data_IF_822659361560
#
_entry.id   IF_822659361560
#
_cell.length_a   1.000
_cell.length_b   1.000
_cell.length_c   1.000
_cell.angle_alpha   90.00
_cell.angle_beta   90.00
_cell.angle_gamma   90.00
#
_symmetry.space_group_name_H-M   'P 1'
#
loop_
_entity.id
_entity.type
_entity.pdbx_description
1 polymer ?
#
# COMPACT_ATOMS: atom_id res chain seq x y z
N UNK A 1 -2.15 -27.80 4.59
CA UNK A 1 -2.35 -26.53 5.92
C UNK A 1 -2.21 -25.11 5.11
N UNK A 2 -3.31 -23.73 5.68
CA UNK A 2 -2.99 -22.83 5.03
C UNK A 2 -4.02 -22.28 4.45
N UNK A 3 -5.67 -23.39 4.10
CA UNK A 3 -6.62 -22.61 3.62
C UNK A 3 -8.10 -23.21 4.96
N UNK A 4 -7.49 -23.27 6.47
CA UNK A 4 -7.83 -23.45 7.31
C UNK A 4 -8.27 -21.44 7.94
N UNK A 5 -9.56 -21.44 8.41
CA UNK A 5 -10.05 -20.16 9.14
C UNK A 5 -9.30 -19.66 9.94
N UNK A 6 -9.54 -21.31 11.18
CA UNK A 6 -9.79 -20.65 12.60
C UNK A 6 -8.43 -20.28 12.86
N UNK A 7 -7.12 -20.34 12.63
CA UNK A 7 -6.05 -20.39 13.18
C UNK A 7 -5.01 -18.88 13.29
N UNK A 8 -4.59 -18.10 11.85
CA UNK A 8 -4.35 -17.36 11.44
C UNK A 8 -4.77 -16.34 10.47
N UNK A 9 -5.03 -15.22 11.11
CA UNK A 9 -5.28 -13.92 10.27
C UNK A 9 -3.82 -13.35 9.09
N UNK A 10 -3.63 -14.36 9.01
CA UNK A 10 -2.63 -14.34 7.29
C UNK A 10 -3.00 -15.62 6.51
N UNK A 11 -3.97 -15.93 7.07
CA UNK A 11 -4.08 -17.82 6.07
C UNK A 11 -4.22 -17.37 4.63
N UNK A 12 -4.01 -18.14 3.49
CA UNK A 12 -4.49 -18.06 2.13
C UNK A 12 -5.93 -18.17 2.01
N UNK A 13 -7.13 -18.34 2.83
CA UNK A 13 -8.67 -18.31 2.35
C UNK A 13 -8.89 -16.63 3.29
N UNK A 14 -8.22 -15.98 4.05
CA UNK A 14 -8.54 -14.99 4.87
C UNK A 14 -8.02 -14.34 3.81
N UNK A 15 -6.61 -14.42 3.52
CA UNK A 15 -6.11 -13.24 1.81
C UNK A 15 -7.31 -13.35 0.82
N UNK A 16 -7.64 -14.73 0.53
CA UNK A 16 -8.40 -14.60 -0.74
C UNK A 16 -9.83 -13.85 -0.65
N UNK A 17 -10.60 -14.09 0.88
CA UNK A 17 -11.72 -13.59 1.36
C UNK A 17 -11.41 -11.85 1.14
N UNK A 18 -10.38 -11.34 2.16
CA UNK A 18 -9.91 -9.86 1.93
C UNK A 18 -10.06 -9.37 0.86
N UNK A 19 -9.55 -10.36 0.03
CA UNK A 19 -9.42 -9.70 -1.46
C UNK A 19 -10.06 -9.85 -2.41
N UNK A 20 -11.63 -9.97 -1.87
CA UNK A 20 -12.72 -10.16 -2.91
C UNK A 20 -13.98 -9.70 -1.82
N UNK A 21 -13.97 -9.08 -0.79
CA UNK A 21 -14.89 -8.92 0.12
C UNK A 21 -15.09 -7.66 -0.52
N UNK A 22 -15.94 -6.75 -0.22
CA UNK A 22 -16.67 -5.24 -0.88
C UNK A 22 -15.56 -4.37 -0.09
N UNK A 23 -15.10 -4.59 1.27
CA UNK A 23 -14.59 -3.32 1.66
C UNK A 23 -12.99 -3.68 1.05
N UNK A 24 -12.87 -5.01 0.16
CA UNK A 24 -11.43 -5.01 -0.24
C UNK A 24 -11.09 -4.42 -1.95
N UNK A 25 -12.36 -3.52 -2.17
CA UNK A 25 -13.01 -2.63 -3.19
C UNK A 25 -11.93 -2.19 -3.82
N UNK A 26 -11.80 -0.92 -2.78
CA UNK A 26 -11.01 -0.17 -3.19
C UNK A 26 -9.19 0.03 -2.79
N UNK A 27 -8.74 -1.20 -2.02
CA UNK A 27 -7.57 -2.17 -2.11
C UNK A 27 -7.35 -2.51 -3.45
N UNK A 28 -7.90 -3.48 -4.38
CA UNK A 28 -7.83 -4.06 -5.79
C UNK A 28 -7.82 -2.79 -6.34
N UNK A 29 -8.81 -1.66 -6.86
CA UNK A 29 -8.21 -0.56 -7.51
C UNK A 29 -7.21 0.01 -7.26
N UNK A 30 -6.46 0.36 -6.37
CA UNK A 30 -5.62 0.95 -5.68
C UNK A 30 -4.40 -0.25 -6.61
N UNK A 31 -4.07 -1.65 -6.19
CA UNK A 31 -3.51 -2.37 -6.06
C UNK A 31 -3.43 -2.42 -8.33
N UNK A 32 -4.17 -2.11 -8.70
CA UNK A 32 -4.51 -2.29 -9.97
C UNK A 32 -3.87 -1.42 -10.56
N UNK A 33 -4.26 0.22 -10.09
CA UNK A 33 -3.79 1.44 -10.34
C UNK A 33 -2.43 1.89 -9.96
N UNK A 34 -2.03 1.44 -9.25
CA UNK A 34 -0.24 1.19 -8.59
C UNK A 34 0.63 0.52 -9.71
N UNK A 35 -0.21 -0.62 -10.34
CA UNK A 35 0.61 -1.28 -10.65
C UNK A 35 0.77 -0.73 -12.56
N UNK A 36 -0.27 -1.20 -13.12
CA UNK A 36 -0.90 -0.91 -14.56
C UNK A 36 -0.82 0.76 -14.66
N UNK A 37 -1.21 1.37 -14.19
CA UNK A 37 -1.32 2.90 -14.22
C UNK A 37 0.02 3.84 -13.61
N UNK A 38 0.80 3.11 -12.85
CA UNK A 38 1.62 3.51 -11.59
C UNK A 38 3.43 3.01 -12.54
N UNK A 39 3.51 1.93 -12.29
CA UNK A 39 5.08 0.93 -12.68
C UNK A 39 5.15 1.13 -13.94
N UNK A 40 4.04 0.57 -15.07
CA UNK A 40 3.91 0.25 -16.03
C UNK A 40 4.08 2.09 -16.87
N UNK A 41 3.32 2.74 -16.38
CA UNK A 41 3.19 3.90 -17.13
C UNK A 41 4.92 4.92 -17.12
N UNK A 42 5.50 4.36 -15.54
CA UNK A 42 6.33 5.62 -15.19
C UNK A 42 7.66 5.35 -16.59
N UNK A 43 7.82 4.47 -17.26
CA UNK A 43 8.39 4.48 -18.62
C UNK A 43 8.38 5.46 -19.74
N UNK A 44 7.07 5.93 -20.19
CA UNK A 44 6.02 6.53 -20.85
C UNK A 44 6.30 7.77 -20.15
N UNK A 45 5.24 7.55 -19.37
CA UNK A 45 5.04 9.29 -18.55
C UNK A 45 5.22 9.00 -16.87
N UNK A 46 6.81 9.58 -16.77
CA UNK A 46 7.33 9.63 -15.18
C UNK A 46 6.29 10.19 -14.85
N UNK A 47 5.67 11.63 -14.64
CA UNK A 47 4.74 12.12 -13.83
C UNK A 47 3.68 11.53 -13.94
N UNK A 48 2.67 11.56 -14.09
CA UNK A 48 1.40 10.75 -14.17
C UNK A 48 1.73 9.42 -13.36
N UNK A 49 2.80 8.29 -13.83
CA UNK A 49 2.83 7.32 -13.18
C UNK A 49 3.48 7.60 -11.79
N UNK A 50 4.34 8.48 -11.45
CA UNK A 50 4.46 8.61 -10.23
C UNK A 50 3.12 8.99 -9.37
N UNK A 51 2.38 10.38 -10.05
CA UNK A 51 1.07 10.30 -9.40
C UNK A 51 0.17 9.14 -9.03
N UNK A 52 -0.20 8.21 -9.87
CA UNK A 52 -0.51 7.57 -9.51
C UNK A 52 -0.05 6.33 -8.53
N UNK A 53 1.12 6.37 -8.29
CA UNK A 53 2.19 5.47 -7.00
C UNK A 53 1.60 6.62 -5.94
N UNK A 54 2.05 7.48 -5.80
CA UNK A 54 1.25 8.79 -4.66
C UNK A 54 0.16 8.35 -4.08
N UNK A 55 -1.14 8.51 -5.22
CA UNK A 55 -2.34 7.90 -4.62
C UNK A 55 -2.60 6.72 -3.79
N UNK A 56 -1.81 5.75 -4.31
CA UNK A 56 -1.75 4.76 -3.13
C UNK A 56 -1.93 4.72 -1.73
N UNK A 57 -1.32 5.94 -1.33
CA UNK A 57 -1.07 6.14 0.33
C UNK A 57 -2.55 6.53 1.16
N UNK A 58 -3.21 7.07 0.38
CA UNK A 58 -4.94 7.34 0.43
C UNK A 58 -5.96 5.77 0.60
N UNK A 59 -5.91 5.24 -0.72
CA UNK A 59 -6.79 3.56 0.14
C UNK A 59 -5.90 3.22 0.94
N UNK A 60 -5.00 3.05 1.19
CA UNK A 60 -4.07 2.39 2.42
C UNK A 60 -4.34 3.14 3.71
N UNK A 61 -5.00 4.17 3.64
CA UNK A 61 -4.75 5.14 4.83
C UNK A 61 -6.49 4.74 5.13
N UNK A 62 -7.40 5.00 4.26
CA UNK A 62 -8.50 4.35 4.29
C UNK A 62 -8.74 3.00 5.11
N UNK A 63 -8.32 1.97 4.36
CA UNK A 63 -8.24 0.56 4.78
C UNK A 63 -7.94 0.58 5.92
N UNK A 64 -7.00 0.96 6.86
CA UNK A 64 -6.38 0.99 8.04
C UNK A 64 -7.01 1.77 8.97
N UNK A 65 -8.03 2.24 8.61
CA UNK A 65 -8.88 3.26 9.45
C UNK A 65 -10.25 2.16 9.64
N UNK A 66 -10.72 1.74 8.63
CA UNK A 66 -11.98 1.30 8.49
C UNK A 66 -12.03 -0.22 8.86
N UNK A 67 -10.29 -0.92 8.74
CA UNK A 67 -10.35 -2.19 8.98
C UNK A 67 -8.98 -2.54 9.72
N UNK A 68 -8.48 -2.23 10.39
CA UNK A 68 -7.19 -2.22 10.97
C UNK A 68 -6.55 -3.39 10.83
N UNK A 69 -7.32 -4.61 11.09
CA UNK A 69 -7.02 -6.25 11.29
C UNK A 69 -6.98 -6.65 9.60
N UNK A 70 -6.96 -6.25 8.78
CA UNK A 70 -7.10 -6.60 7.57
C UNK A 70 -5.97 -7.18 6.95
N UNK A 71 -5.38 -8.71 6.51
CA UNK A 71 -4.50 -9.14 6.20
C UNK A 71 -3.77 -8.18 4.92
N UNK A 72 -4.51 -7.21 4.31
CA UNK A 72 -4.03 -6.36 2.95
C UNK A 72 -3.11 -5.51 3.42
N UNK A 73 -3.86 -4.86 4.40
CA UNK A 73 -2.02 -4.11 5.51
C UNK A 73 -0.83 -4.62 5.24
N UNK A 74 -0.76 -5.61 6.30
CA UNK A 74 0.99 -6.43 6.57
C UNK A 74 1.45 -6.58 4.92
N UNK A 75 0.39 -7.42 4.38
CA UNK A 75 0.87 -7.59 2.93
C UNK A 75 1.17 -6.95 1.91
N UNK A 76 0.71 -5.67 2.12
CA UNK A 76 0.86 -4.64 0.83
C UNK A 76 2.63 -4.29 1.57
N UNK A 77 2.11 -4.08 2.89
CA UNK A 77 3.73 -3.78 3.79
C UNK A 77 5.10 -4.39 3.59
N UNK A 78 4.67 -5.61 3.53
CA UNK A 78 5.50 -6.86 3.49
C UNK A 78 6.06 -6.85 1.73
N UNK A 79 5.25 -6.03 1.03
CA UNK A 79 5.61 -6.71 -0.61
C UNK A 79 6.19 -5.31 -1.33
N UNK A 80 5.58 -4.39 -1.19
CA UNK A 80 5.71 -3.25 -1.52
C UNK A 80 6.00 -1.38 -0.93
N UNK A 81 5.94 -1.50 0.24
CA UNK A 81 6.35 -0.64 1.27
C UNK A 81 7.52 -0.15 0.59
N UNK A 82 8.93 -0.69 0.13
CA UNK A 82 10.28 -0.56 0.53
C UNK A 82 10.04 0.13 -1.00
N UNK A 83 9.30 -0.76 -2.08
CA UNK A 83 9.55 0.78 -3.55
C UNK A 83 8.84 1.70 -3.30
N UNK A 84 7.37 1.70 -2.93
CA UNK A 84 6.57 2.89 -2.67
C UNK A 84 7.56 3.86 -2.08
N UNK A 85 8.20 3.88 -0.98
CA UNK A 85 9.00 4.61 -0.51
C UNK A 85 10.18 4.79 -1.29
N UNK A 86 11.16 3.94 -1.59
CA UNK A 86 11.85 4.63 -2.82
C UNK A 86 11.36 5.57 -3.60
N UNK A 87 10.49 5.27 -4.48
CA UNK A 87 9.64 6.25 -5.65
C UNK A 87 9.80 7.27 -4.76
N UNK A 88 8.66 7.20 -4.02
CA UNK A 88 8.74 8.82 -3.56
C UNK A 88 9.56 9.41 -3.16
N UNK A 89 10.25 8.77 -2.51
CA UNK A 89 11.61 9.73 -2.30
C UNK A 89 12.06 10.72 -3.19
N UNK A 90 11.75 10.02 -4.05
CA UNK A 90 12.25 11.00 -5.79
C UNK A 90 11.64 12.11 -5.77
N UNK A 91 10.13 12.31 -4.89
CA UNK A 91 9.52 13.03 -5.57
C UNK A 91 9.24 14.76 -5.05
N UNK A 92 8.26 15.74 -4.67
CA UNK A 92 8.56 16.77 -4.06
C UNK A 92 8.58 16.76 -2.59
N UNK A 93 8.84 17.96 -1.83
CA UNK A 93 9.50 17.92 -0.40
C UNK A 93 7.87 17.54 0.22
N UNK A 94 6.78 18.30 -0.39
CA UNK A 94 5.25 17.89 -0.13
C UNK A 94 5.24 16.97 0.04
N UNK A 95 5.39 15.85 -1.55
CA UNK A 95 4.71 14.75 -1.23
C UNK A 95 4.99 13.96 -0.40
N UNK A 96 6.26 13.80 -0.22
CA UNK A 96 7.78 12.94 0.70
C UNK A 96 6.90 13.56 2.13
N UNK A 97 7.14 14.36 2.23
CA UNK A 97 6.75 14.46 4.09
C UNK A 97 4.71 14.17 4.17
N UNK A 98 4.06 14.55 3.19
CA UNK A 98 2.73 13.80 3.51
C UNK A 98 2.38 12.40 3.21
N UNK A 99 3.26 11.77 2.64
CA UNK A 99 3.37 10.12 2.52
C UNK A 99 3.82 9.65 3.78
N UNK A 100 5.33 10.47 4.59
CA UNK A 100 5.97 10.28 5.52
C UNK A 100 5.06 10.00 6.94
N UNK A 101 3.96 11.25 6.88
CA UNK A 101 3.11 11.84 8.17
C UNK A 101 1.62 10.36 7.54
N UNK A 102 1.42 9.98 6.34
CA UNK A 102 -0.04 9.10 6.28
C UNK A 102 1.04 7.60 6.21
N UNK A 103 2.03 7.01 6.03
CA UNK A 103 2.69 6.36 6.30
C UNK A 103 3.25 5.63 7.46
N UNK A 104 3.38 6.53 8.55
CA UNK A 104 3.49 6.28 9.76
C UNK A 104 2.74 5.97 10.79
N UNK A 105 1.23 6.71 10.15
CA UNK A 105 0.07 5.66 10.93
C UNK A 105 -0.01 4.47 10.59
N UNK A 106 -0.19 4.08 9.29
CA UNK A 106 -0.40 2.83 8.61
C UNK A 106 0.91 1.56 9.28
N UNK A 107 1.93 2.24 9.61
CA UNK A 107 3.34 1.05 9.61
C UNK A 107 3.96 1.89 10.64
N UNK A 108 3.78 1.90 11.78
CA UNK A 108 4.80 2.02 13.15
C UNK A 108 5.85 1.85 13.30
N UNK A 109 5.88 0.50 12.55
CA UNK A 109 7.25 -0.33 13.09
C UNK A 109 8.15 -0.21 12.00
N UNK A 110 7.70 0.16 10.84
CA UNK A 110 8.76 0.12 10.01
C UNK A 110 9.29 1.82 9.50
N UNK A 111 10.05 1.91 11.30
CA UNK A 111 10.11 3.58 11.10
C UNK A 111 11.71 3.68 10.35
N UNK A 112 12.49 2.41 10.21
CA UNK A 112 13.64 2.63 10.01
C UNK A 112 13.35 2.89 7.53
N UNK A 113 12.51 2.24 7.46
CA UNK A 113 12.58 2.49 6.33
C UNK A 113 11.80 3.61 5.80
N UNK A 114 10.89 4.67 6.60
CA UNK A 114 10.25 5.31 6.65
C UNK A 114 10.92 6.53 6.53
N UNK A 115 12.27 6.96 7.45
CA UNK A 115 13.26 7.64 7.63
C UNK A 115 13.74 8.23 6.22
N UNK A 116 13.82 7.19 4.88
CA UNK A 116 13.88 8.02 3.60
C UNK A 116 13.40 8.62 2.95
N UNK A 117 12.20 9.15 3.58
CA UNK A 117 11.39 10.02 3.53
C UNK A 117 10.91 11.75 3.86
N UNK A 118 12.21 11.78 5.12
CA UNK A 118 12.56 12.85 5.88
C UNK A 118 13.35 13.46 4.99
#
# INVERSE_FOLDING_TARGET
>A
RGWEMDRNSRSRSVTAISFNEGFGEEFRKMWYRYHALGLDLLSANASVGMENIASSVLPLLLLHEEHPGSVLIPMFGDAKLDELISLLSTGSVITKREAYQTLRKIYPARGTVLEKLR
#
